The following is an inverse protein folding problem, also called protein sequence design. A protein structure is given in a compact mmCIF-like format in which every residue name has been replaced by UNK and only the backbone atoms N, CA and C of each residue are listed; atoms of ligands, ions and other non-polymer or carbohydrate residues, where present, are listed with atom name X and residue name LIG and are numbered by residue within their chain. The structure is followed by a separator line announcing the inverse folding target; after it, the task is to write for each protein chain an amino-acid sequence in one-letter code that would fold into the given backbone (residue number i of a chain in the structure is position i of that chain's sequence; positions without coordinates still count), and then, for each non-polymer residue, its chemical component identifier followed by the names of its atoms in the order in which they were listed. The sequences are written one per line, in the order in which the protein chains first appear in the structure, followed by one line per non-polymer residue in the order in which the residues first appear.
data_IF_499423454396
#
_entry.id   IF_499423454396
#
_cell.length_a   1.000
_cell.length_b   1.000
_cell.length_c   1.000
_cell.angle_alpha   90.00
_cell.angle_beta   90.00
_cell.angle_gamma   90.00
#
_symmetry.space_group_name_H-M   'P 1'
#
loop_
_entity.id
_entity.type
_entity.pdbx_description
1 polymer ?
#
# COMPACT_ATOMS: atom_id res chain seq x y z
N UNK A 1 11.98 13.49 15.47
CA UNK A 1 12.85 12.57 14.60
C UNK A 1 13.73 13.05 14.30
N UNK A 2 15.17 11.71 14.78
CA UNK A 2 16.06 11.94 14.30
C UNK A 2 16.45 11.01 12.24
N UNK A 3 17.50 11.65 11.34
CA UNK A 3 17.55 11.41 10.55
C UNK A 3 17.54 9.70 10.27
N UNK A 4 18.26 8.93 10.84
CA UNK A 4 18.84 7.49 11.18
C UNK A 4 17.29 7.06 11.36
N UNK A 5 16.34 7.53 12.39
CA UNK A 5 15.01 7.17 12.58
C UNK A 5 13.76 7.23 11.74
N UNK A 6 14.05 8.25 11.06
CA UNK A 6 13.01 8.52 9.89
C UNK A 6 13.46 7.93 9.03
N UNK A 7 14.79 7.81 8.35
CA UNK A 7 15.56 6.92 7.32
C UNK A 7 14.87 5.12 6.90
N UNK A 8 14.85 5.07 8.71
CA UNK A 8 14.72 3.42 9.31
C UNK A 8 13.06 3.07 9.08
N UNK A 9 12.15 4.45 9.23
CA UNK A 9 11.05 4.27 8.77
C UNK A 9 10.38 4.34 7.66
N UNK A 10 10.99 4.57 6.41
CA UNK A 10 11.21 4.79 5.37
C UNK A 10 11.06 3.29 4.79
N UNK A 11 12.27 3.12 5.01
CA UNK A 11 13.06 1.70 4.83
C UNK A 11 11.98 0.63 5.54
N UNK A 12 11.22 0.77 6.34
CA UNK A 12 10.66 -0.62 6.70
C UNK A 12 8.90 -0.10 6.39
N UNK A 13 8.76 0.48 5.26
CA UNK A 13 7.68 1.48 4.43
C UNK A 13 6.40 1.37 5.72
N UNK A 14 6.95 2.43 6.74
CA UNK A 14 5.92 2.99 7.98
C UNK A 14 5.71 4.13 7.57
N UNK A 15 6.82 4.91 7.34
CA UNK A 15 6.69 6.96 7.42
C UNK A 15 6.86 7.29 5.40
N UNK A 16 5.91 8.65 5.63
CA UNK A 16 5.89 8.92 4.38
C UNK A 16 6.97 10.09 3.87
N UNK A 17 7.72 9.60 2.84
CA UNK A 17 8.80 11.29 2.55
C UNK A 17 8.27 12.06 2.09
N UNK A 18 9.15 12.94 2.10
CA UNK A 18 8.56 14.82 1.38
C UNK A 18 7.58 14.39 0.22
N UNK A 19 6.69 15.33 0.17
CA UNK A 19 5.95 14.74 -1.31
C UNK A 19 6.79 15.16 -2.76
N UNK A 20 7.32 14.34 -3.61
CA UNK A 20 7.92 14.36 -4.72
C UNK A 20 6.56 14.30 -6.02
N UNK A 21 5.77 13.77 -5.87
CA UNK A 21 4.49 13.76 -6.35
C UNK A 21 3.88 15.03 -7.19
N UNK A 22 3.98 15.17 -8.32
CA UNK A 22 3.75 16.02 -8.99
C UNK A 22 2.02 16.25 -8.74
N UNK A 23 1.09 15.66 -8.34
CA UNK A 23 -0.56 15.74 -8.07
C UNK A 23 -0.05 16.67 -6.75
N UNK A 24 0.23 16.53 -5.65
CA UNK A 24 0.47 17.13 -4.18
C UNK A 24 1.56 18.40 -4.34
N UNK A 25 2.28 18.42 -5.33
CA UNK A 25 2.92 19.45 -5.32
C UNK A 25 1.88 20.50 -6.06
N UNK A 26 1.46 20.45 -7.31
CA UNK A 26 0.74 21.13 -8.17
C UNK A 26 -0.28 21.64 -7.23
N UNK A 27 -0.83 20.89 -6.33
CA UNK A 27 -1.94 21.08 -5.54
C UNK A 27 -1.82 21.57 -4.01
N UNK A 28 -0.58 22.47 -3.59
CA UNK A 28 0.12 23.02 -2.74
C UNK A 28 -0.24 22.45 -1.95
N UNK A 29 -0.34 20.82 -1.40
CA UNK A 29 -0.35 20.41 0.08
C UNK A 29 1.17 20.08 0.42
N UNK A 30 2.25 20.05 -0.62
CA UNK A 30 3.96 19.81 0.01
C UNK A 30 4.09 21.49 1.16
N UNK A 31 3.14 22.26 0.95
CA UNK A 31 3.26 23.54 1.88
C UNK A 31 4.13 23.19 3.53
N UNK A 32 5.11 24.20 3.29
CA UNK A 32 5.75 24.03 4.77
C UNK A 32 5.92 23.26 5.48
N UNK A 33 6.55 21.85 4.61
CA UNK A 33 7.06 20.76 4.96
C UNK A 33 8.38 21.02 5.77
N UNK A 34 8.63 20.47 7.10
CA UNK A 34 7.76 19.51 7.67
C UNK A 34 6.72 19.58 8.82
N UNK A 35 6.34 21.01 8.91
CA UNK A 35 5.39 21.77 9.93
C UNK A 35 4.07 21.20 10.00
N UNK A 36 3.82 20.55 11.56
CA UNK A 36 2.97 19.90 11.23
C UNK A 36 2.52 18.62 11.18
N UNK A 37 3.67 17.77 10.20
CA UNK A 37 3.35 16.45 9.93
C UNK A 37 3.99 15.43 10.93
N UNK A 38 3.45 14.42 11.05
CA UNK A 38 4.26 13.50 11.70
C UNK A 38 3.23 11.73 11.45
N UNK A 39 3.90 10.91 12.37
CA UNK A 39 3.39 9.59 12.50
C UNK A 39 3.24 9.16 14.15
N UNK A 40 2.58 8.78 14.06
CA UNK A 40 2.12 7.83 15.15
C UNK A 40 1.50 6.42 14.63
N UNK A 41 2.23 5.40 15.91
CA UNK A 41 2.40 3.86 15.91
C UNK A 41 2.26 3.25 16.79
N UNK A 42 1.52 2.20 16.99
CA UNK A 42 1.77 1.37 18.32
C UNK A 42 3.13 0.48 18.57
N UNK A 43 3.42 0.15 19.58
CA UNK A 43 4.59 -0.30 19.83
C UNK A 43 5.11 -1.40 18.88
N UNK A 44 4.09 -2.26 18.62
CA UNK A 44 4.28 -3.46 17.65
C UNK A 44 4.21 -3.05 16.13
N UNK A 45 4.30 -1.48 16.07
CA UNK A 45 4.21 -1.19 14.71
C UNK A 45 3.64 -1.92 13.68
N UNK A 46 1.77 -2.73 14.08
CA UNK A 46 0.81 -2.89 13.05
C UNK A 46 0.21 -2.25 12.89
N UNK A 47 0.10 -1.25 13.58
CA UNK A 47 -1.28 0.10 13.51
C UNK A 47 -0.62 1.33 13.63
N UNK A 48 -0.78 2.17 12.46
CA UNK A 48 0.34 3.32 12.15
C UNK A 48 -0.87 4.44 11.62
N UNK A 49 -0.73 5.78 12.32
CA UNK A 49 -1.56 6.60 11.13
C UNK A 49 -0.67 7.94 11.00
N UNK A 50 -0.15 8.34 9.76
CA UNK A 50 0.12 9.54 8.92
C UNK A 50 -0.81 10.61 9.58
N UNK A 51 -0.42 11.87 9.91
CA UNK A 51 -0.81 13.02 10.19
C UNK A 51 -0.58 14.22 9.47
N UNK A 52 -1.86 14.64 8.47
CA UNK A 52 -1.30 15.90 7.59
C UNK A 52 -0.43 15.83 6.64
N UNK A 53 -0.39 14.51 6.06
CA UNK A 53 0.58 14.30 4.44
C UNK A 53 -0.29 14.57 3.73
N UNK A 54 -1.13 13.56 2.88
CA UNK A 54 -2.69 13.57 1.86
C UNK A 54 -3.79 14.19 2.39
N UNK A 55 -4.01 13.51 3.15
CA UNK A 55 -5.41 13.85 4.24
C UNK A 55 -5.15 14.52 5.58
N UNK A 56 -5.77 14.82 6.31
CA UNK A 56 -5.45 15.04 8.17
C UNK A 56 -5.13 13.88 8.70
N UNK A 57 -5.65 12.74 8.11
CA UNK A 57 -5.46 10.97 8.94
C UNK A 57 -5.62 10.11 7.80
N UNK A 58 -4.52 9.52 7.87
CA UNK A 58 -4.20 8.26 7.00
C UNK A 58 -3.91 6.93 7.81
N UNK A 59 -5.20 6.24 8.53
CA UNK A 59 -4.73 4.86 9.17
C UNK A 59 -4.79 3.69 8.59
N UNK A 60 -4.12 2.70 9.03
CA UNK A 60 -3.00 1.67 8.42
C UNK A 60 -2.73 0.76 9.77
N UNK A 61 -3.37 -0.18 9.14
CA UNK A 61 -3.19 -1.52 9.89
C UNK A 61 -2.54 -2.91 8.91
N UNK A 62 -1.57 -3.02 9.16
CA UNK A 62 -0.24 -4.16 8.48
C UNK A 62 0.36 -4.71 9.23
N UNK A 63 0.73 -5.92 8.76
CA UNK A 63 1.86 -6.55 9.22
C UNK A 63 2.93 -6.97 8.10
N UNK A 64 4.18 -7.53 8.47
CA UNK A 64 5.58 -7.51 7.81
C UNK A 64 5.37 -8.40 6.79
N UNK A 65 4.74 -7.90 5.27
CA UNK A 65 5.42 -8.91 3.97
C UNK A 65 5.46 -7.36 2.95
N UNK A 66 6.83 -7.58 2.57
CA UNK A 66 7.57 -6.46 1.46
C UNK A 66 6.70 -5.91 0.67
N UNK A 67 6.97 -4.92 -0.20
CA UNK A 67 8.13 -3.79 0.45
C UNK A 67 7.88 -2.60 -0.89
N UNK A 68 6.90 -2.08 -1.12
CA UNK A 68 6.86 -0.05 -1.66
C UNK A 68 5.63 0.73 -1.98
N UNK A 69 4.58 -0.03 -2.21
CA UNK A 69 3.57 1.04 -2.03
C UNK A 69 3.70 1.84 -3.43
N UNK A 70 2.58 2.91 -3.74
CA UNK A 70 1.84 2.95 -5.08
C UNK A 70 3.18 3.49 -6.15
N UNK A 71 3.82 3.87 -5.74
CA UNK A 71 4.99 4.75 -6.33
C UNK A 71 5.98 4.27 -6.87
N UNK A 72 6.23 2.77 -6.34
CA UNK A 72 7.46 2.09 -6.66
C UNK A 72 7.49 0.88 -7.74
N UNK A 73 8.20 0.94 -8.15
CA UNK A 73 8.59 -0.11 -9.53
C UNK A 73 8.67 -1.83 -8.85
N UNK A 74 7.83 -3.05 -9.12
CA UNK A 74 7.82 -3.61 -9.14
C UNK A 74 9.31 -4.46 -8.77
N UNK A 75 9.86 -4.56 -7.65
CA UNK A 75 11.69 -5.00 -7.43
C UNK A 75 10.87 -6.64 -7.24
N UNK A 76 12.18 -7.70 -7.79
CA UNK A 76 11.60 -8.89 -7.93
C UNK A 76 10.68 -9.72 -7.98
N UNK A 77 9.34 -9.54 -8.68
CA UNK A 77 8.76 -10.04 -9.13
C UNK A 77 7.65 -9.23 -7.90
N UNK A 78 7.25 -9.05 -7.24
CA UNK A 78 6.93 -8.81 -5.90
C UNK A 78 5.98 -7.23 -6.31
N UNK A 79 4.80 -7.48 -5.90
CA UNK A 79 3.74 -6.24 -6.59
C UNK A 79 2.65 -6.25 -5.46
N UNK A 80 2.55 -4.65 -5.14
CA UNK A 80 1.55 -4.46 -4.46
C UNK A 80 0.28 -4.53 -5.25
N UNK A 81 -0.82 -5.26 -4.59
CA UNK A 81 -1.77 -5.33 -4.93
C UNK A 81 -3.56 -4.99 -4.22
N UNK A 82 -3.82 -3.92 -4.68
CA UNK A 82 -5.49 -3.94 -4.07
C UNK A 82 -6.36 -3.53 -4.43
N UNK A 83 -7.77 -3.12 -3.75
CA UNK A 83 -8.66 -2.88 -4.59
C UNK A 83 -8.71 -1.72 -5.46
N UNK A 84 -9.92 -1.59 -6.65
CA UNK A 84 -9.72 -0.21 -7.12
C UNK A 84 -10.96 0.56 -6.45
N UNK A 85 -11.97 -0.24 -6.71
CA UNK A 85 -13.19 0.49 -5.85
C UNK A 85 -13.21 0.92 -4.73
N UNK A 86 -13.49 2.50 -3.94
CA UNK A 86 -13.88 2.61 -2.81
C UNK A 86 -15.66 2.89 -2.40
N UNK A 87 -15.85 2.95 -3.28
CA UNK A 87 -17.18 3.63 -3.24
C UNK A 87 -18.35 2.70 -3.57
N UNK A 88 -19.35 2.79 -2.77
CA UNK A 88 -20.24 1.84 -3.58
C UNK A 88 -20.76 0.11 -3.09
N UNK A 89 -19.47 0.20 -2.27
CA UNK A 89 -19.27 -1.01 -1.24
C UNK A 89 -19.22 -1.16 0.51
N UNK A 90 -19.23 -2.34 1.19
CA UNK A 90 -18.48 -2.16 2.43
C UNK A 90 -17.13 -2.61 2.46
N UNK A 91 -16.46 -1.70 3.45
CA UNK A 91 -15.30 -2.38 3.58
C UNK A 91 -14.70 -3.88 3.65
N UNK A 92 -16.10 -4.36 4.34
CA UNK A 92 -15.92 -5.97 4.27
C UNK A 92 -15.82 -6.48 2.71
N UNK A 93 -16.55 -5.79 1.85
CA UNK A 93 -16.99 -6.53 0.94
C UNK A 93 -15.94 -6.34 -0.30
N UNK A 94 -14.94 -4.99 0.27
CA UNK A 94 -14.02 -4.95 -0.59
C UNK A 94 -12.49 -5.28 -0.25
N UNK A 95 -12.34 -5.83 1.34
CA UNK A 95 -11.36 -6.71 1.52
C UNK A 95 -11.55 -8.02 0.77
N UNK A 96 -13.09 -8.43 0.87
CA UNK A 96 -13.36 -10.15 0.84
C UNK A 96 -12.71 -10.28 -0.88
N UNK A 97 -13.13 -9.07 -1.65
CA UNK A 97 -13.00 -8.66 -3.06
C UNK A 97 -11.20 -9.09 -3.23
N UNK A 98 -10.12 -8.31 -2.30
CA UNK A 98 -9.06 -8.81 -2.50
C UNK A 98 -8.35 -9.89 -2.42
N UNK A 99 -9.41 -10.18 -1.23
CA UNK A 99 -8.67 -12.08 -0.60
C UNK A 99 -8.86 -13.10 -1.73
N UNK A 100 -10.15 -12.75 -2.24
CA UNK A 100 -10.29 -13.73 -3.26
C UNK A 100 -9.49 -13.75 -4.62
N UNK A 101 -9.27 -12.45 -5.21
CA UNK A 101 -8.73 -12.32 -6.05
C UNK A 101 -7.13 -12.67 -5.94
N UNK A 102 -6.57 -12.24 -4.79
CA UNK A 102 -5.51 -12.77 -4.20
C UNK A 102 -4.95 -14.13 -4.07
N UNK A 103 -6.24 -15.40 -3.97
CA UNK A 103 -6.34 -16.67 -4.11
C UNK A 103 -5.82 -17.15 -4.99
N UNK A 104 -6.66 -16.29 -5.79
CA UNK A 104 -6.96 -16.79 -7.86
C UNK A 104 -5.62 -16.47 -8.50
N UNK A 105 -4.70 -15.26 -7.93
CA UNK A 105 -3.84 -15.14 -8.35
C UNK A 105 -2.41 -15.98 -7.99
N UNK A 106 -2.23 -16.65 -6.73
CA UNK A 106 -1.28 -17.76 -6.49
C UNK A 106 -1.60 -18.86 -6.78
N UNK A 107 -2.91 -19.27 -7.06
CA UNK A 107 -3.43 -20.47 -7.70
C UNK A 107 -2.58 -20.64 -9.25
N UNK A 108 -3.22 -19.52 -9.73
CA UNK A 108 -2.29 -19.49 -11.16
C UNK A 108 -1.17 -19.05 -11.51
N UNK A 109 -0.32 -18.83 -10.44
CA UNK A 109 1.26 -18.98 -10.57
C UNK A 109 1.48 -20.07 -10.13
N UNK A 110 0.95 -20.92 -9.67
CA UNK A 110 1.60 -21.93 -9.05
C UNK A 110 1.26 -23.29 -10.10
N UNK A 111 0.15 -22.71 -11.20
CA UNK A 111 0.23 -23.37 -12.71
C UNK A 111 1.28 -23.60 -13.70
N UNK A 112 1.31 -22.19 -13.29
CA UNK A 112 2.11 -21.10 -14.27
C UNK A 112 3.97 -22.05 -14.14
N UNK A 113 4.21 -22.21 -12.43
CA UNK A 113 5.15 -22.51 -11.84
C UNK A 113 5.44 -24.28 -12.59
N UNK A 114 4.33 -25.03 -12.56
CA UNK A 114 4.65 -26.22 -13.15
C UNK A 114 4.17 -26.29 -14.57
N UNK A 115 4.48 -25.52 -15.42
CA UNK A 115 4.43 -25.27 -17.19
C UNK A 115 2.80 -25.60 -17.30
N UNK A 116 2.00 -25.24 -16.59
CA UNK A 116 0.36 -25.80 -16.87
C UNK A 116 -0.12 -23.78 -17.47
N UNK A 117 -1.28 -24.06 -18.43
CA UNK A 117 -1.82 -23.12 -18.35
C UNK A 117 -3.06 -22.71 -17.47
N UNK A 118 -3.28 -21.47 -17.60
CA UNK A 118 -4.40 -20.88 -16.99
C UNK A 118 -5.67 -20.02 -17.17
N UNK A 119 -5.64 -20.18 -19.23
CA UNK A 119 -6.64 -19.67 -19.88
C UNK A 119 -8.19 -20.22 -18.95
N UNK A 120 -8.31 -21.25 -18.58
CA UNK A 120 -9.08 -21.62 -17.73
C UNK A 120 -9.90 -21.21 -16.73
N UNK A 121 -8.82 -20.48 -16.07
CA UNK A 121 -8.52 -19.86 -14.53
C UNK A 121 -9.30 -18.23 -14.72
N UNK A 122 -9.11 -17.92 -16.03
CA UNK A 122 -9.32 -16.15 -16.43
C UNK A 122 -11.00 -16.13 -15.57
N UNK A 123 -10.78 -15.08 -14.41
CA UNK A 123 -12.47 -14.85 -14.00
C UNK A 123 -13.32 -14.14 -14.78
N UNK A 124 -14.49 -14.16 -14.63
CA UNK A 124 -15.29 -12.97 -15.41
C UNK A 124 -15.45 -11.94 -14.55
N UNK A 125 -15.54 -10.87 -15.00
CA UNK A 125 -15.84 -9.54 -14.96
C UNK A 125 -16.73 -9.43 -13.16
N UNK A 126 -16.05 -8.99 -12.30
CA UNK A 126 -16.72 -8.74 -11.33
C UNK A 126 -17.88 -7.27 -11.18
#
# INVERSE_FOLDING_TARGET
MTEKEQQQLIDDHFLFDKPVSPLLLASGMARDWPDARGIWHNDNKSFLVWVNEEDHLRVISMEKRGTGGVDTAAVGSVFDVSNADRLGSSEVEQVQLVVDGVKLMVEMEKKLEKGQSIDDMIPAQK
#
